data_IF_404784779004
#
_entry.id   IF_404784779004
#
_cell.length_a   1.000
_cell.length_b   1.000
_cell.length_c   1.000
_cell.angle_alpha   90.00
_cell.angle_beta   90.00
_cell.angle_gamma   90.00
#
_symmetry.space_group_name_H-M   'P 1'
#
loop_
_entity.id
_entity.type
_entity.pdbx_description
1 polymer ?
#
# COMPACT_ATOMS: atom_id res chain seq x y z
N UNK A 1 6.15 2.18 2.12
CA UNK A 1 5.28 2.80 0.94
C UNK A 1 5.25 1.99 -0.17
N UNK A 2 4.48 2.12 -0.89
CA UNK A 2 4.67 2.33 -2.50
C UNK A 2 3.36 2.41 -3.28
N UNK A 3 3.93 3.34 -4.26
CA UNK A 3 2.64 3.58 -5.52
C UNK A 3 2.44 2.87 -5.93
N UNK A 4 1.31 2.87 -6.50
CA UNK A 4 0.65 1.87 -7.35
C UNK A 4 -0.37 2.21 -8.22
N UNK A 5 -0.62 1.17 -9.38
CA UNK A 5 -1.75 1.28 -10.19
C UNK A 5 -2.78 0.20 -9.77
N UNK A 6 -4.02 0.91 -10.13
CA UNK A 6 -5.08 0.34 -10.09
C UNK A 6 -5.43 -1.27 -11.19
N UNK A 7 -5.29 -2.97 -10.97
CA UNK A 7 -5.33 -3.89 -12.16
C UNK A 7 -6.13 -3.54 -12.94
N UNK A 8 -6.21 -3.92 -14.06
CA UNK A 8 -7.35 -4.03 -15.32
C UNK A 8 -8.28 -5.01 -14.50
N UNK A 9 -9.83 -4.44 -14.85
CA UNK A 9 -10.92 -5.52 -14.47
C UNK A 9 -11.31 -5.60 -13.14
N UNK A 10 -10.58 -4.72 -12.07
CA UNK A 10 -10.97 -4.57 -10.76
C UNK A 10 -12.05 -3.13 -10.53
N UNK A 11 -13.00 -3.17 -9.29
CA UNK A 11 -13.70 -1.67 -8.85
C UNK A 11 -12.40 -0.55 -9.03
N UNK A 12 -11.34 -0.60 -7.87
CA UNK A 12 -10.58 0.14 -8.04
C UNK A 12 -9.72 0.92 -9.57
N UNK A 13 -10.03 0.06 -10.75
CA UNK A 13 -9.47 0.35 -12.26
C UNK A 13 -10.84 1.35 -12.50
N UNK A 14 -11.66 1.09 -12.19
CA UNK A 14 -12.89 1.95 -12.61
C UNK A 14 -12.76 3.56 -12.30
N UNK A 15 -12.62 3.32 -10.88
CA UNK A 15 -12.81 4.59 -9.79
C UNK A 15 -11.00 5.78 -9.78
N UNK A 16 -10.31 4.65 -10.03
CA UNK A 16 -8.92 5.77 -9.21
C UNK A 16 -8.07 5.77 -10.54
N UNK A 17 -6.86 6.45 -10.23
CA UNK A 17 -5.51 6.93 -11.66
C UNK A 17 -4.71 6.35 -10.92
N UNK A 18 -4.62 5.71 -9.72
CA UNK A 18 -3.60 5.35 -9.11
C UNK A 18 -4.23 5.31 -6.99
N UNK A 19 -3.30 5.12 -6.31
CA UNK A 19 -2.46 5.28 -5.20
C UNK A 19 -1.09 5.44 -4.68
N UNK A 20 -1.13 5.87 -3.52
CA UNK A 20 0.09 5.23 -2.26
C UNK A 20 -0.31 4.99 -1.76
N UNK A 21 0.12 3.17 -1.31
CA UNK A 21 0.00 2.59 -0.77
C UNK A 21 1.39 2.59 1.18
N UNK A 22 0.69 2.52 1.91
CA UNK A 22 1.42 2.11 2.92
C UNK A 22 0.86 0.99 3.72
N UNK A 23 2.41 0.29 3.81
CA UNK A 23 2.00 -1.13 3.98
C UNK A 23 2.63 -1.57 5.19
N UNK A 24 2.20 -1.96 6.48
CA UNK A 24 2.58 -2.44 7.36
C UNK A 24 3.14 -4.17 7.98
N UNK A 25 3.95 -4.70 7.99
CA UNK A 25 3.92 -6.27 8.52
C UNK A 25 4.53 -6.36 9.36
N UNK A 26 4.51 -7.84 10.22
CA UNK A 26 5.77 -8.46 11.00
C UNK A 26 6.56 -8.86 10.71
N UNK A 27 6.45 -8.93 9.13
CA UNK A 27 8.07 -9.45 8.28
C UNK A 27 9.27 -8.16 8.94
N UNK A 28 10.50 -9.04 8.87
CA UNK A 28 11.41 -8.02 9.68
C UNK A 28 12.58 -8.29 8.45
N UNK A 29 12.68 -9.48 7.60
CA UNK A 29 13.25 -9.32 6.34
C UNK A 29 13.00 -8.16 5.38
N UNK A 30 13.73 -7.83 4.67
CA UNK A 30 12.90 -6.99 3.72
C UNK A 30 12.59 -7.62 2.62
N UNK A 31 13.20 -8.72 2.17
CA UNK A 31 12.76 -9.31 0.80
C UNK A 31 11.30 -10.46 1.55
N UNK A 32 11.55 -10.78 2.35
CA UNK A 32 9.98 -11.18 2.90
C UNK A 32 8.94 -9.99 3.01
N UNK A 33 9.48 -8.51 3.68
CA UNK A 33 8.03 -7.67 3.53
C UNK A 33 7.59 -7.25 2.10
N UNK A 34 8.76 -6.96 1.30
CA UNK A 34 8.31 -6.93 -0.22
C UNK A 34 7.63 -8.05 -1.15
N UNK A 35 7.72 -9.20 -0.27
CA UNK A 35 7.01 -10.41 -0.96
C UNK A 35 5.72 -10.09 -0.72
N UNK A 36 5.57 -9.95 0.87
CA UNK A 36 3.99 -9.98 1.06
C UNK A 36 3.44 -9.01 0.73
N UNK A 37 4.36 -7.57 0.53
CA UNK A 37 3.36 -5.50 -0.03
C UNK A 37 2.78 -6.84 -1.16
N UNK A 38 4.04 -6.87 -2.45
CA UNK A 38 3.57 -7.47 -3.55
C UNK A 38 2.04 -8.53 -3.56
N UNK A 39 2.08 -9.24 -2.88
CA UNK A 39 1.24 -10.57 -2.81
C UNK A 39 0.00 -9.95 -2.19
N UNK A 40 -0.44 -9.01 -0.89
CA UNK A 40 -1.49 -8.38 -0.86
C UNK A 40 -1.81 -7.07 -1.07
N UNK A 41 -1.12 -6.06 -1.67
CA UNK A 41 -1.49 -5.07 -2.75
C UNK A 41 -2.12 -5.70 -3.89
N UNK A 42 -1.47 -6.92 -5.00
CA UNK A 42 -2.18 -7.67 -5.89
C UNK A 42 -3.84 -7.99 -5.55
N UNK A 43 -3.80 -9.02 -4.51
CA UNK A 43 -5.39 -8.89 -3.90
C UNK A 43 -5.83 -8.10 -3.53
N UNK A 44 -5.61 -7.08 -3.06
CA UNK A 44 -6.29 -5.72 -3.24
C UNK A 44 -7.08 -4.70 -4.05
N UNK A 45 -6.56 -5.70 -5.80
CA UNK A 45 -6.99 -5.02 -7.25
C UNK A 45 -5.73 -4.16 -7.38
N UNK A 46 -4.42 -3.84 -6.38
CA UNK A 46 -3.32 -2.98 -6.88
C UNK A 46 -2.16 -3.79 -7.48
N UNK A 47 -1.60 -3.01 -8.55
CA UNK A 47 0.06 -3.20 -9.18
C UNK A 47 1.04 -2.26 -8.63
N UNK A 48 1.70 -2.23 -7.80
CA UNK A 48 3.18 -1.63 -6.80
C UNK A 48 3.78 -1.42 -8.92
N UNK A 49 3.89 0.28 -8.42
CA UNK A 49 5.15 0.63 -9.62
C UNK A 49 6.44 1.02 -9.24
N UNK A 50 6.24 1.14 -8.23
CA UNK A 50 7.48 1.47 -7.37
C UNK A 50 7.36 1.33 -5.67
N UNK A 51 8.63 1.30 -5.13
CA UNK A 51 8.95 1.15 -3.31
C UNK A 51 9.53 2.74 -3.34
N UNK A 52 8.91 3.32 -2.95
CA UNK A 52 9.45 4.86 -2.40
C UNK A 52 10.00 4.79 -1.07
N UNK A 53 9.40 4.22 -0.06
CA UNK A 53 9.96 3.87 1.36
C UNK A 53 9.73 1.98 2.01
N UNK A 54 11.06 1.84 2.70
CA UNK A 54 10.92 0.98 3.57
C UNK A 54 12.15 0.36 4.79
N UNK A 55 11.51 0.40 5.64
CA UNK A 55 12.51 0.39 7.05
C UNK A 55 11.70 -0.50 8.34
N UNK A 56 12.59 -0.92 9.18
CA UNK A 56 11.64 -0.86 10.43
C UNK A 56 11.61 -0.44 11.61
N UNK A 57 10.33 -0.27 11.65
CA UNK A 57 9.25 0.15 12.19
C UNK A 57 9.24 0.26 13.67
N UNK A 58 9.41 0.79 14.83
CA UNK A 58 9.28 0.36 15.88
C UNK A 58 8.03 1.57 16.74
N UNK A 59 7.99 1.23 17.75
CA UNK A 59 6.85 1.55 18.27
C UNK A 59 6.90 3.19 18.81
N UNK A 60 8.31 3.84 19.23
CA UNK A 60 8.50 4.71 19.71
C UNK A 60 8.72 5.42 18.39
N UNK A 61 8.86 5.41 16.95
CA UNK A 61 9.04 6.12 16.18
C UNK A 61 7.77 6.67 15.83
N UNK A 62 6.28 6.38 16.26
CA UNK A 62 5.28 7.04 16.16
C UNK A 62 4.78 7.63 17.14
N UNK A 63 5.48 7.81 18.15
CA UNK A 63 4.84 9.01 19.15
C UNK A 63 3.79 10.39 18.74
N UNK A 64 4.34 10.64 17.38
CA UNK A 64 3.96 12.19 17.14
C UNK A 64 2.80 11.92 15.97
N UNK A 65 2.61 10.54 15.45
CA UNK A 65 1.48 9.88 14.49
C UNK A 65 0.57 9.13 15.25
N UNK A 66 -0.69 9.98 15.65
CA UNK A 66 -1.55 8.52 16.38
C UNK A 66 -2.63 7.48 15.53
N UNK A 67 -2.09 8.08 13.51
CA UNK A 67 -2.94 7.37 13.01
C UNK A 67 -2.10 5.95 12.59
N UNK A 68 -0.81 6.41 12.83
CA UNK A 68 0.29 5.60 12.56
C UNK A 68 0.53 4.56 13.57
N UNK A 69 0.42 4.96 14.73
CA UNK A 69 0.29 3.85 15.83
C UNK A 69 -1.15 2.63 15.91
N UNK A 70 -1.92 3.50 15.46
CA UNK A 70 -3.30 2.80 15.17
C UNK A 70 -2.86 1.32 14.58
N UNK A 71 -2.64 2.00 12.85
CA UNK A 71 -2.02 1.12 11.77
C UNK A 71 -0.82 -0.58 12.29
N UNK A 72 0.07 -0.01 13.80
CA UNK A 72 1.45 -0.48 13.65
C UNK A 72 0.61 -1.41 14.95
N UNK A 73 -0.53 -0.85 15.49
CA UNK A 73 -0.79 -1.58 16.71
C UNK A 73 -1.75 -2.83 15.78
N UNK A 74 -2.53 -2.98 15.22
CA UNK A 74 -3.62 -3.62 13.78
C UNK A 74 -2.43 -4.20 13.25
N UNK A 75 -1.49 -4.41 13.01
CA UNK A 75 -0.29 -5.20 12.37
C UNK A 75 -0.32 -5.98 13.69
N UNK A 76 0.28 -6.10 14.69
CA UNK A 76 0.55 -6.39 15.57
C UNK A 76 -0.41 -7.95 15.89
N UNK A 77 -2.13 -7.52 15.42
CA UNK A 77 -3.07 -8.68 15.54
C UNK A 77 -3.38 -9.07 14.49
N UNK A 78 -3.06 -8.63 13.20
CA UNK A 78 -3.31 -9.38 11.59
C UNK A 78 -2.25 -9.58 10.96
N UNK A 79 -1.40 -9.49 11.64
CA UNK A 79 -0.45 -9.76 10.66
C UNK A 79 0.29 -8.81 9.74
N UNK A 80 -0.57 -7.68 9.21
CA UNK A 80 -0.86 -7.00 8.01
C UNK A 80 -1.54 -5.93 7.82
N UNK A 81 -1.36 -4.69 7.30
CA UNK A 81 -1.97 -3.76 7.37
C UNK A 81 -1.90 -3.00 5.60
N UNK A 82 -3.02 -2.82 5.16
CA UNK A 82 -3.01 -1.55 3.83
C UNK A 82 -3.71 -0.68 4.02
N UNK A 83 -2.93 0.50 4.25
CA UNK A 83 -3.94 1.94 4.25
C UNK A 83 -3.33 2.53 2.43
N UNK A 84 -4.52 2.62 2.50
CA UNK A 84 -4.62 2.77 0.53
C UNK A 84 -5.07 4.33 0.41
N UNK A 85 -4.40 5.23 -0.13
CA UNK A 85 -4.46 6.63 -0.21
C UNK A 85 -4.58 6.61 -1.99
N UNK A 86 -5.73 6.94 -1.78
CA UNK A 86 -6.48 6.57 -3.57
C UNK A 86 -6.62 8.15 -4.05
N UNK A 87 -6.05 8.34 -5.37
CA UNK A 87 -6.68 9.18 -6.28
C UNK A 87 -7.20 9.12 -7.50
N UNK A 88 -8.04 10.40 -7.71
CA UNK A 88 -9.19 10.39 -9.07
C UNK A 88 -8.12 9.57 -10.20
N UNK A 89 -8.84 9.09 -11.00
CA UNK A 89 -8.41 9.18 -12.39
C UNK A 89 -8.42 10.45 -13.25
N UNK A 90 -7.48 10.57 -13.94
CA UNK A 90 -7.45 12.09 -14.87
C UNK A 90 -7.74 11.36 -16.33
N UNK A 91 -8.36 12.58 -17.21
CA UNK A 91 -8.42 12.19 -18.37
C UNK A 91 -7.68 11.07 -19.29
N UNK A 92 -6.39 11.87 -18.93
CA UNK A 92 -5.13 11.11 -19.68
C UNK A 92 -4.46 10.03 -19.30
N UNK A 93 -5.02 9.36 -17.98
CA UNK A 93 -5.24 7.84 -17.13
C UNK A 93 -5.93 7.21 -18.00
N UNK A 94 -7.21 7.65 -18.31
CA UNK A 94 -8.30 7.02 -19.09
C UNK A 94 -7.87 6.69 -20.85
N UNK A 95 -7.18 7.37 -21.14
CA UNK A 95 -6.61 7.36 -22.70
C UNK A 95 -5.40 6.45 -22.38
N UNK A 96 -4.21 6.20 -21.64
CA UNK A 96 -3.39 5.55 -21.56
C UNK A 96 -3.65 3.81 -21.56
N UNK A 97 -5.26 3.70 -21.06
CA UNK A 97 -5.13 1.97 -21.40
C UNK A 97 -6.33 1.55 -22.11
N UNK A 98 -6.03 2.26 -23.55
CA UNK A 98 -6.55 2.34 -25.16
C UNK A 98 -5.61 1.07 -26.08
#
# INVERSE_FOLDING_TARGET
MVDALPLPGTDAFAEYGGATINIYTTEESEDGALAIAAREVARAGWQIQSVEDNYLLAREDLVDSPDGLQYFEQTLIDGIVLVVYTYPATAEDRDALH
#
